data_IF_530594889001
#
_entry.id   IF_530594889001
#
_cell.length_a   1.000
_cell.length_b   1.000
_cell.length_c   1.000
_cell.angle_alpha   90.00
_cell.angle_beta   90.00
_cell.angle_gamma   90.00
#
_symmetry.space_group_name_H-M   'P 1'
#
loop_
_entity.id
_entity.type
_entity.pdbx_description
1 polymer ?
#
# COMPACT_ATOMS: atom_id res chain seq x y z
N UNK A 1 -2.08 -22.55 16.35
CA UNK A 1 -2.56 -22.58 15.20
C UNK A 1 -3.92 -21.33 14.37
N UNK A 2 -3.07 -20.49 13.88
CA UNK A 2 -3.69 -19.34 13.51
C UNK A 2 -4.87 -20.00 12.53
N UNK A 3 -5.84 -19.57 12.05
CA UNK A 3 -6.78 -20.06 11.18
C UNK A 3 -6.67 -19.51 9.77
N UNK A 4 -6.19 -19.78 9.10
CA UNK A 4 -5.31 -19.23 7.58
C UNK A 4 -7.11 -18.97 6.71
N UNK A 5 -7.55 -17.80 6.62
CA UNK A 5 -8.65 -17.23 5.91
C UNK A 5 -8.06 -17.32 4.16
N UNK A 6 -8.93 -18.00 3.54
CA UNK A 6 -8.53 -17.89 2.14
C UNK A 6 -8.34 -17.11 1.50
N UNK A 7 -8.59 -15.93 1.79
CA UNK A 7 -9.08 -14.73 1.09
C UNK A 7 -8.56 -13.37 2.56
N UNK A 8 -7.74 -13.17 2.23
CA UNK A 8 -7.46 -11.43 3.45
C UNK A 8 -7.79 -10.72 2.47
N UNK A 9 -8.71 -9.98 2.32
CA UNK A 9 -8.93 -8.79 1.61
C UNK A 9 -8.92 -7.31 2.42
N UNK A 10 -7.70 -6.33 2.41
CA UNK A 10 -7.36 -5.66 2.84
C UNK A 10 -8.34 -4.18 2.03
N UNK A 11 -9.54 -3.72 2.79
CA UNK A 11 -10.42 -2.58 2.39
C UNK A 11 -10.08 -1.25 3.00
N UNK A 12 -9.26 -0.64 2.02
CA UNK A 12 -9.19 1.21 2.49
C UNK A 12 -10.34 1.67 2.05
N UNK A 13 -11.23 2.17 3.10
CA UNK A 13 -12.22 2.86 2.17
C UNK A 13 -11.65 4.36 1.74
N UNK A 14 -11.58 5.62 0.78
CA UNK A 14 -11.00 6.08 -0.03
C UNK A 14 -11.58 7.28 0.50
N UNK A 15 -12.44 8.17 1.22
CA UNK A 15 -13.01 8.63 1.28
C UNK A 15 -12.07 10.10 2.17
N UNK A 16 -10.94 10.00 2.81
CA UNK A 16 -10.11 11.28 3.05
C UNK A 16 -9.05 11.07 2.40
N UNK A 17 -8.06 10.66 1.50
CA UNK A 17 -6.58 10.79 0.50
C UNK A 17 -6.52 11.97 0.70
N UNK A 18 -5.46 12.94 1.97
CA UNK A 18 -5.51 14.39 1.68
C UNK A 18 -4.47 14.65 0.46
N UNK A 19 -4.41 15.06 -0.62
CA UNK A 19 -2.96 15.25 -1.75
C UNK A 19 -2.82 16.59 -1.19
N UNK A 20 -1.80 16.77 -1.11
CA UNK A 20 -0.81 17.90 -1.35
C UNK A 20 0.04 18.08 -1.92
N UNK A 21 -0.05 19.37 -2.72
CA UNK A 21 1.45 19.96 -4.09
C UNK A 21 2.44 20.46 -2.51
N UNK A 22 3.93 20.34 -2.93
CA UNK A 22 5.09 20.86 -1.90
C UNK A 22 4.64 21.93 -2.22
N UNK A 23 4.62 23.16 -0.99
CA UNK A 23 4.93 24.55 -0.98
C UNK A 23 6.51 25.07 -1.58
N UNK A 24 6.35 25.04 -2.99
CA UNK A 24 7.12 25.78 -3.56
C UNK A 24 6.29 27.42 -3.37
N UNK A 25 6.64 28.44 -2.88
CA UNK A 25 6.01 29.89 -3.39
C UNK A 25 5.66 29.83 -4.06
N UNK A 26 4.33 29.87 -5.00
CA UNK A 26 3.39 30.54 -5.68
C UNK A 26 2.05 30.69 -5.56
N UNK A 27 1.97 32.39 -5.62
CA UNK A 27 1.07 32.70 -5.25
C UNK A 27 0.58 32.73 -7.00
N UNK A 28 0.00 31.39 -7.23
CA UNK A 28 -0.86 31.18 -8.79
C UNK A 28 -2.38 30.79 -8.06
N UNK A 29 -3.16 31.36 -7.62
CA UNK A 29 -4.53 30.47 -8.44
C UNK A 29 -5.15 29.75 -7.38
N UNK A 30 -5.63 30.07 -6.19
CA UNK A 30 -7.00 29.38 -5.69
C UNK A 30 -7.74 28.37 -6.53
N UNK A 31 -8.13 29.09 -7.84
CA UNK A 31 -9.17 28.58 -8.80
C UNK A 31 -8.37 27.35 -9.69
N UNK A 32 -7.33 27.41 -9.83
CA UNK A 32 -6.44 25.90 -10.66
C UNK A 32 -6.27 24.85 -9.97
N UNK A 33 -6.30 24.94 -8.31
CA UNK A 33 -6.09 23.75 -7.60
C UNK A 33 -7.14 23.53 -7.33
N UNK A 34 -8.03 24.19 -7.45
CA UNK A 34 -9.88 23.57 -7.35
C UNK A 34 -10.01 22.65 -8.23
N UNK A 35 -9.81 23.27 -9.61
CA UNK A 35 -10.14 22.74 -11.15
C UNK A 35 -8.90 21.51 -11.04
N UNK A 36 -7.71 21.20 -10.69
CA UNK A 36 -6.90 20.20 -10.47
C UNK A 36 -7.48 19.13 -9.60
N UNK A 37 -8.04 19.28 -8.63
CA UNK A 37 -8.43 18.21 -7.51
C UNK A 37 -9.82 18.07 -7.78
N UNK A 38 -10.77 18.78 -8.55
CA UNK A 38 -11.84 18.33 -9.17
C UNK A 38 -11.99 17.41 -10.72
N UNK A 39 -10.74 17.90 -11.69
CA UNK A 39 -10.30 16.44 -12.21
C UNK A 39 -9.78 15.09 -12.24
N UNK A 40 -9.07 15.21 -11.14
CA UNK A 40 -8.84 14.14 -10.15
C UNK A 40 -9.95 13.33 -9.34
N UNK A 41 -10.52 13.93 -8.90
CA UNK A 41 -11.74 13.71 -7.89
C UNK A 41 -12.95 12.32 -9.26
N UNK A 42 -13.18 13.19 -10.37
CA UNK A 42 -13.99 13.14 -11.33
C UNK A 42 -13.39 11.59 -11.72
N UNK A 43 -11.82 11.40 -11.91
CA UNK A 43 -11.39 10.23 -12.88
C UNK A 43 -11.07 8.85 -11.97
N UNK A 44 -11.08 9.43 -10.26
CA UNK A 44 -11.02 8.42 -9.28
C UNK A 44 -12.13 7.80 -8.54
N UNK A 45 -13.56 8.81 -9.13
CA UNK A 45 -14.24 8.18 -8.56
C UNK A 45 -14.98 7.42 -8.98
N UNK A 46 -15.77 5.86 -8.75
CA UNK A 46 -15.76 4.71 -9.00
C UNK A 46 -14.94 3.94 -10.03
N UNK A 47 -13.64 4.23 -9.46
CA UNK A 47 -12.28 3.25 -9.58
C UNK A 47 -12.25 2.30 -8.86
N UNK A 48 -12.88 1.13 -9.76
CA UNK A 48 -11.78 -0.05 -8.58
C UNK A 48 -11.04 -0.92 -9.57
N UNK A 49 -9.39 -0.63 -8.68
CA UNK A 49 -8.22 -1.56 -9.06
C UNK A 49 -7.57 -1.88 -8.28
N UNK A 50 -7.24 -3.33 -9.22
CA UNK A 50 -6.58 -4.02 -7.73
C UNK A 50 -5.29 -4.65 -8.11
N UNK A 51 -3.99 -4.64 -7.33
CA UNK A 51 -3.01 -5.37 -7.24
C UNK A 51 -3.07 -6.64 -6.75
N UNK A 52 -2.22 -8.24 -7.21
CA UNK A 52 -1.68 -9.03 -6.48
C UNK A 52 -1.05 -9.23 -6.54
N UNK A 53 0.02 -10.25 -5.35
CA UNK A 53 1.32 -10.66 -5.57
C UNK A 53 1.82 -11.31 -4.67
N UNK A 54 2.73 -12.09 -4.94
CA UNK A 54 2.91 -13.50 -3.68
C UNK A 54 4.61 -12.28 -3.03
N UNK A 55 4.00 -12.92 -1.80
CA UNK A 55 5.12 -12.93 -0.87
C UNK A 55 6.35 -13.34 -0.74
N UNK A 56 7.87 -12.76 -1.36
CA UNK A 56 8.82 -13.80 -1.53
C UNK A 56 9.72 -13.33 -0.33
N UNK A 57 10.33 -14.88 0.24
CA UNK A 57 11.49 -14.75 1.06
C UNK A 57 12.49 -14.09 0.50
N UNK A 58 12.76 -13.82 -0.92
CA UNK A 58 13.25 -12.67 -1.38
C UNK A 58 12.96 -11.11 -0.93
N UNK A 59 11.95 -10.93 -0.81
CA UNK A 59 11.38 -9.78 -1.12
C UNK A 59 11.83 -9.56 0.50
N UNK A 60 11.28 -10.20 1.66
CA UNK A 60 11.61 -10.35 2.75
C UNK A 60 13.34 -9.43 3.62
N UNK A 61 13.85 -10.40 2.49
CA UNK A 61 15.44 -10.20 2.35
C UNK A 61 15.88 -8.95 2.19
N UNK A 62 15.60 -8.67 1.02
CA UNK A 62 15.78 -7.28 -0.02
C UNK A 62 15.16 -5.73 1.23
N UNK A 63 14.06 -6.63 1.36
CA UNK A 63 13.89 -5.41 2.46
C UNK A 63 14.35 -5.20 3.95
N UNK A 64 15.20 -6.32 4.34
CA UNK A 64 15.93 -6.01 5.49
C UNK A 64 17.45 -5.67 5.08
N UNK A 65 17.83 -5.72 3.70
CA UNK A 65 18.58 -4.93 3.10
C UNK A 65 18.52 -3.58 2.38
N UNK A 66 17.20 -2.97 2.45
CA UNK A 66 16.63 -2.10 1.93
C UNK A 66 16.60 -1.04 3.05
N UNK A 67 15.70 -1.51 4.21
CA UNK A 67 15.51 -0.62 5.55
C UNK A 67 16.33 -0.80 6.21
N UNK A 68 17.35 -2.00 6.78
CA UNK A 68 17.75 -2.25 8.35
C UNK A 68 17.23 -2.52 9.17
N UNK A 69 15.53 -3.43 8.68
CA UNK A 69 15.06 -3.61 10.00
C UNK A 69 15.13 -5.27 9.45
N UNK A 70 15.90 -5.45 10.55
CA UNK A 70 16.34 -7.33 10.46
C UNK A 70 16.10 -7.97 11.71
N UNK A 71 14.97 -7.57 12.23
CA UNK A 71 14.38 -8.23 13.77
C UNK A 71 14.05 -9.35 13.14
N UNK A 72 14.34 -10.36 14.78
CA UNK A 72 14.60 -11.96 14.27
C UNK A 72 12.91 -12.45 14.11
N UNK A 73 11.85 -11.75 14.04
CA UNK A 73 10.64 -11.76 13.59
C UNK A 73 10.31 -12.14 11.57
N UNK A 74 11.66 -11.42 11.45
CA UNK A 74 11.62 -11.39 9.72
C UNK A 74 12.99 -12.45 9.16
N UNK A 75 13.57 -12.79 10.23
CA UNK A 75 14.94 -13.38 9.71
C UNK A 75 15.35 -14.73 10.29
N UNK A 76 14.82 -14.98 11.50
CA UNK A 76 15.39 -16.20 12.68
C UNK A 76 14.26 -17.03 12.51
N UNK A 77 14.27 -18.49 11.57
CA UNK A 77 13.58 -18.89 11.28
C UNK A 77 13.44 -20.24 12.45
N UNK A 78 14.38 -20.34 13.22
CA UNK A 78 14.48 -21.02 14.29
C UNK A 78 14.10 -20.63 15.48
N UNK A 79 14.20 -19.18 15.91
CA UNK A 79 14.02 -18.44 17.14
C UNK A 79 11.95 -18.29 16.80
N UNK A 80 12.03 -18.32 15.32
CA UNK A 80 10.53 -18.42 15.40
C UNK A 80 9.10 -19.87 15.05
N UNK A 81 10.11 -20.95 15.19
CA UNK A 81 9.74 -22.03 15.01
C UNK A 81 8.75 -22.18 16.62
N UNK A 82 9.42 -21.68 17.38
CA UNK A 82 8.79 -22.20 18.98
C UNK A 82 7.94 -20.88 19.16
N UNK A 83 7.61 -19.81 18.48
CA UNK A 83 6.96 -18.63 18.92
C UNK A 83 5.47 -18.92 18.29
N UNK A 84 4.57 -18.10 19.14
CA UNK A 84 3.15 -18.40 18.58
C UNK A 84 2.69 -18.02 16.68
N UNK A 85 3.66 -17.81 15.90
CA UNK A 85 3.82 -17.73 14.60
C UNK A 85 4.26 -18.74 14.19
N UNK A 86 4.54 -19.69 14.52
CA UNK A 86 5.63 -21.03 14.23
C UNK A 86 6.11 -20.86 12.49
N UNK A 87 7.11 -19.66 12.64
CA UNK A 87 7.70 -19.54 11.19
C UNK A 87 8.04 -17.79 10.98
N UNK A 88 8.64 -17.31 10.58
CA UNK A 88 8.99 -15.54 9.77
C UNK A 88 7.68 -15.35 8.92
N UNK A 89 7.84 -14.23 9.97
CA UNK A 89 6.36 -13.61 8.86
C UNK A 89 7.13 -12.53 8.54
N UNK A 90 6.39 -11.50 7.43
CA UNK A 90 6.58 -10.14 6.20
C UNK A 90 6.53 -9.44 7.24
N UNK A 91 7.42 -8.19 7.20
CA UNK A 91 7.40 -7.21 7.29
C UNK A 91 5.95 -5.98 7.48
N UNK A 92 5.29 -5.29 7.72
CA UNK A 92 4.53 -4.41 8.22
C UNK A 92 4.80 -3.55 6.99
N UNK A 93 5.67 -3.23 6.83
CA UNK A 93 5.95 -2.01 6.34
C UNK A 93 6.23 -2.54 4.60
N UNK A 94 6.36 -3.59 4.56
CA UNK A 94 6.98 -4.54 3.16
C UNK A 94 5.75 -4.24 2.65
N UNK A 95 4.53 -4.45 3.52
CA UNK A 95 3.13 -4.71 2.98
C UNK A 95 2.55 -3.34 2.02
N UNK A 96 2.65 -2.38 2.83
CA UNK A 96 2.06 -1.03 2.28
C UNK A 96 3.27 -0.63 1.16
N UNK A 97 5.01 -1.02 0.87
CA UNK A 97 5.23 -1.26 -0.06
C UNK A 97 4.57 -1.78 -1.38
N UNK A 98 4.06 -3.05 -1.20
CA UNK A 98 3.25 -3.89 -2.14
C UNK A 98 1.38 -3.13 -2.58
N UNK A 99 0.65 -1.90 -1.22
CA UNK A 99 -0.20 -1.54 -1.89
C UNK A 99 0.43 -0.15 -2.43
N UNK A 100 1.28 0.03 -2.57
CA UNK A 100 1.82 1.36 -3.21
C UNK A 100 1.82 0.99 -5.08
N UNK A 101 1.94 -0.29 -5.01
CA UNK A 101 1.54 -0.76 -6.62
C UNK A 101 0.61 -0.39 -6.81
N UNK A 102 -0.29 -0.95 -6.23
CA UNK A 102 -2.26 -0.79 -6.50
C UNK A 102 -2.51 1.10 -7.01
N UNK A 103 -1.46 1.41 -5.96
CA UNK A 103 -2.41 3.29 -5.89
C UNK A 103 -1.44 3.63 -7.49
N UNK A 104 -0.32 3.24 -8.35
CA UNK A 104 0.54 3.44 -9.29
C UNK A 104 -0.08 3.14 -10.33
N UNK A 105 -1.19 2.00 -10.13
CA UNK A 105 -2.22 1.13 -11.34
C UNK A 105 -3.53 2.39 -11.02
N UNK A 106 -3.67 3.05 -10.16
CA UNK A 106 -4.86 3.52 -9.61
C UNK A 106 -4.96 4.99 -10.59
N UNK A 107 -3.75 5.61 -10.21
CA UNK A 107 -3.02 6.38 -11.24
C UNK A 107 -3.38 6.62 -12.62
N UNK A 108 -2.62 5.53 -13.29
CA UNK A 108 -2.62 5.27 -14.17
C UNK A 108 -4.07 4.74 -15.33
N UNK A 109 -4.92 4.30 -14.39
CA UNK A 109 -6.37 4.32 -15.00
C UNK A 109 -6.59 5.67 -14.70
N UNK A 110 -6.56 6.47 -13.94
CA UNK A 110 -7.38 7.84 -14.07
C UNK A 110 -6.73 8.44 -14.88
N UNK A 111 -5.24 8.31 -15.62
CA UNK A 111 -4.89 8.90 -16.37
C UNK A 111 -5.53 8.63 -17.78
N UNK A 112 -6.10 7.95 -18.04
CA UNK A 112 -7.11 7.28 -19.22
C UNK A 112 -8.12 7.22 -19.21
N UNK A 113 -8.61 8.54 -17.86
CA UNK A 113 -10.15 8.95 -17.92
C UNK A 113 -9.58 10.45 -17.72
N UNK A 114 -8.33 10.44 -18.42
CA UNK A 114 -8.85 12.39 -19.01
C UNK A 114 -7.65 12.91 -17.68
N UNK A 115 -7.24 12.33 -16.45
CA UNK A 115 -6.37 13.03 -15.33
C UNK A 115 -4.89 13.39 -15.43
N UNK A 116 -4.07 14.59 -15.83
CA UNK A 116 -3.14 15.12 -15.68
C UNK A 116 -2.44 15.35 -14.68
N UNK A 117 -3.17 14.67 -13.18
CA UNK A 117 -2.68 15.36 -12.16
C UNK A 117 -1.38 14.44 -12.13
N UNK A 118 -0.44 14.33 -10.98
CA UNK A 118 0.82 14.12 -10.68
C UNK A 118 0.32 13.67 -8.88
N UNK A 119 -0.40 12.56 -8.62
CA UNK A 119 -1.08 12.90 -7.19
C UNK A 119 0.29 11.80 -6.59
N UNK A 120 0.28 12.39 -4.84
CA UNK A 120 1.47 11.60 -3.77
C UNK A 120 0.14 10.77 -3.19
N UNK A 121 0.85 10.26 -2.02
CA UNK A 121 0.58 9.83 -1.03
C UNK A 121 1.11 10.59 0.37
N UNK A 122 -0.04 10.84 0.74
CA UNK A 122 0.60 11.62 2.20
C UNK A 122 0.23 10.73 3.47
N UNK A 123 0.08 9.83 3.55
CA UNK A 123 -0.06 9.22 4.60
C UNK A 123 -1.17 8.48 3.83
N UNK A 124 -1.23 7.19 5.62
CA UNK A 124 -2.37 5.78 5.33
C UNK A 124 -3.66 6.37 6.50
N UNK A 125 -4.49 6.75 6.33
CA UNK A 125 -5.77 6.62 7.76
C UNK A 125 -6.07 5.42 8.69
N UNK A 126 -5.88 4.86 9.51
CA UNK A 126 -6.32 3.84 10.48
C UNK A 126 -5.61 2.40 9.46
N UNK A 127 -4.07 2.51 9.36
CA UNK A 127 -3.91 1.28 8.98
C UNK A 127 -3.80 0.66 10.19
N UNK A 128 -3.72 -0.93 9.89
CA UNK A 128 -3.69 -2.23 10.97
C UNK A 128 -3.51 -3.29 10.15
N UNK A 129 -2.69 -4.44 10.99
CA UNK A 129 -1.66 -4.81 10.36
C UNK A 129 -2.79 -6.05 11.47
N UNK A 130 -4.15 -6.96 10.87
CA UNK A 130 -4.87 -7.55 11.49
C UNK A 130 -4.44 -9.35 11.59
N UNK A 131 -3.55 -10.06 10.97
CA UNK A 131 -2.92 -10.71 10.62
C UNK A 131 -1.46 -10.98 9.98
N UNK A 132 -0.69 -12.24 10.77
CA UNK A 132 0.97 -12.40 10.09
C UNK A 132 0.84 -12.82 8.65
N UNK A 133 0.88 -12.13 7.76
CA UNK A 133 1.17 -12.31 6.11
C UNK A 133 3.22 -13.46 6.61
N UNK A 134 2.75 -14.98 6.01
CA UNK A 134 4.05 -15.54 5.65
C UNK A 134 4.41 -15.35 3.87
N UNK A 135 6.05 -16.10 4.14
CA UNK A 135 6.50 -16.04 2.73
C UNK A 135 5.44 -17.12 2.30
N UNK A 136 5.15 -16.63 0.85
CA UNK A 136 4.48 -17.33 -0.18
C UNK A 136 3.10 -17.48 -0.20
N UNK A 137 2.49 -16.78 0.97
CA UNK A 137 1.13 -16.04 0.88
C UNK A 137 1.13 -15.23 -0.90
N UNK A 138 -0.28 -14.99 -0.82
CA UNK A 138 -1.06 -14.45 -1.88
C UNK A 138 -1.65 -13.01 -1.46
N UNK A 139 -1.07 -12.20 -2.15
CA UNK A 139 -2.00 -10.72 -1.72
C UNK A 139 -2.71 -9.77 -2.56
N UNK A 140 -3.68 -9.63 -2.19
CA UNK A 140 -4.74 -8.41 -3.09
C UNK A 140 -4.89 -7.17 -2.09
N UNK A 141 -4.01 -6.25 -2.77
CA UNK A 141 -4.90 -5.12 -2.75
C UNK A 141 -5.65 -4.23 -3.17
N UNK A 142 -6.65 -3.78 -3.09
CA UNK A 142 -7.69 -3.34 -3.96
C UNK A 142 -7.62 -1.25 -3.44
N UNK A 143 -8.45 -0.65 -4.24
CA UNK A 143 -8.42 0.83 -3.93
C UNK A 143 -9.51 0.87 -4.84
N UNK A 144 -10.24 1.68 -4.10
CA UNK A 144 -12.21 1.66 -4.74
C UNK A 144 -12.55 2.78 -4.17
#
# INVERSE_FOLDING_TARGET
MWPKPLNARVNTTWSRMRFFSPTVDLQRGSGERRSMADQLSRAVTGLVVSYATTVRHEDIARFVALSGDDYEAHTAAEAMAGSRFGGIIAHGALLVGYMSAAGTKAIREARLRGSTTIPVSLGYDRLRFVAPVYPNDSLASAIT
#
